data_IF_047090902469
#
_entry.id   IF_047090902469
#
_cell.length_a   1.000
_cell.length_b   1.000
_cell.length_c   1.000
_cell.angle_alpha   90.00
_cell.angle_beta   90.00
_cell.angle_gamma   90.00
#
_symmetry.space_group_name_H-M   'P 1'
#
loop_
_entity.id
_entity.type
_entity.pdbx_description
1 polymer ?
#
# COMPACT_ATOMS: atom_id res chain seq x y z
N UNK A 1 -28.16 4.33 33.25
CA UNK A 1 -27.10 4.89 32.07
C UNK A 1 -27.88 5.32 31.12
N UNK A 2 -28.54 6.31 30.42
CA UNK A 2 -29.53 6.49 28.87
C UNK A 2 -28.37 6.29 28.24
N UNK A 3 -28.87 5.74 26.90
CA UNK A 3 -28.07 5.67 25.54
C UNK A 3 -28.30 6.91 25.15
N UNK A 4 -27.01 7.22 24.34
CA UNK A 4 -26.57 8.58 24.12
C UNK A 4 -27.17 8.34 22.87
N UNK A 5 -28.04 9.07 21.62
CA UNK A 5 -28.19 9.03 20.52
C UNK A 5 -27.20 9.32 19.17
N UNK A 6 -26.74 8.40 19.01
CA UNK A 6 -25.41 8.47 17.68
C UNK A 6 -25.39 9.14 16.72
N UNK A 7 -24.73 10.50 15.98
CA UNK A 7 -25.20 10.75 14.55
C UNK A 7 -24.78 9.66 13.47
N UNK A 8 -25.42 9.81 12.59
CA UNK A 8 -25.56 9.27 11.63
C UNK A 8 -24.51 10.21 10.57
N UNK A 9 -23.19 9.31 9.91
CA UNK A 9 -22.82 9.67 8.79
C UNK A 9 -23.69 9.80 7.60
N UNK A 10 -23.63 10.90 6.82
CA UNK A 10 -23.83 11.27 5.67
C UNK A 10 -23.85 9.63 4.37
N UNK A 11 -25.13 9.12 3.97
CA UNK A 11 -24.63 7.88 3.04
C UNK A 11 -23.77 7.54 2.06
N UNK A 12 -23.73 8.90 1.43
CA UNK A 12 -22.35 9.47 0.59
C UNK A 12 -21.42 9.16 0.52
N UNK A 13 -20.95 9.27 2.22
CA UNK A 13 -19.78 9.60 2.92
C UNK A 13 -19.34 8.22 3.00
N UNK A 14 -20.23 7.40 3.75
CA UNK A 14 -20.11 5.88 3.70
C UNK A 14 -19.62 5.40 2.74
N UNK A 15 -20.17 5.33 1.55
CA UNK A 15 -20.64 4.70 0.51
C UNK A 15 -18.67 5.09 -0.58
N UNK A 16 -18.22 6.20 -0.37
CA UNK A 16 -17.04 6.71 -0.97
C UNK A 16 -16.30 6.31 -0.15
N UNK A 17 -15.92 5.75 1.21
CA UNK A 17 -14.91 5.18 1.93
C UNK A 17 -14.99 3.86 1.71
N UNK A 18 -16.08 3.09 1.64
CA UNK A 18 -16.22 1.79 0.76
C UNK A 18 -15.71 1.53 -0.70
N UNK A 19 -15.70 2.18 -1.11
CA UNK A 19 -15.04 2.60 -2.78
C UNK A 19 -13.58 2.59 -2.71
N UNK A 20 -13.34 3.67 -1.47
CA UNK A 20 -11.90 4.11 -1.69
C UNK A 20 -10.77 2.35 -0.99
N UNK A 21 -11.61 1.62 0.26
CA UNK A 21 -11.16 0.72 0.69
C UNK A 21 -11.46 -0.63 -0.24
N UNK A 22 -12.60 -0.55 -1.15
CA UNK A 22 -12.60 -1.88 -1.99
C UNK A 22 -11.01 -1.78 -3.15
N UNK A 23 -10.67 0.02 -3.62
CA UNK A 23 -9.71 0.09 -4.28
C UNK A 23 -8.67 -0.78 -3.99
N UNK A 24 -8.58 -0.06 -2.65
CA UNK A 24 -7.28 -0.57 -1.47
C UNK A 24 -7.12 -1.90 -1.70
N UNK A 25 -8.00 -3.02 -1.41
CA UNK A 25 -7.84 -4.39 -1.64
C UNK A 25 -7.51 -4.56 -3.12
N UNK A 26 -8.04 -4.32 -4.08
CA UNK A 26 -7.65 -4.18 -5.54
C UNK A 26 -5.97 -4.33 -6.01
N UNK A 27 -5.70 -3.32 -5.42
CA UNK A 27 -4.71 -2.72 -5.68
C UNK A 27 -3.20 -4.04 -4.61
N UNK A 28 -3.65 -3.73 -3.16
CA UNK A 28 -2.99 -4.73 -2.95
C UNK A 28 -2.85 -6.29 -3.35
N UNK A 29 -4.06 -7.07 -3.59
CA UNK A 29 -3.69 -7.73 -4.71
C UNK A 29 -3.07 -7.94 -6.34
N UNK A 30 -3.08 -7.01 -6.79
CA UNK A 30 -2.42 -6.73 -8.06
C UNK A 30 -1.14 -6.16 -7.59
N UNK A 31 -0.23 -5.67 -6.65
CA UNK A 31 1.04 -5.69 -6.16
C UNK A 31 1.08 -6.83 -6.06
N UNK A 32 0.56 -7.93 -5.30
CA UNK A 32 1.10 -9.09 -4.54
C UNK A 32 1.33 -9.84 -6.26
N UNK A 33 0.37 -10.03 -6.81
CA UNK A 33 0.50 -10.86 -8.16
C UNK A 33 1.71 -10.25 -9.11
N UNK A 34 2.06 -8.66 -9.25
CA UNK A 34 3.05 -8.72 -9.56
C UNK A 34 4.22 -9.16 -9.02
N UNK A 35 4.63 -8.94 -7.86
CA UNK A 35 5.51 -9.21 -7.41
C UNK A 35 5.86 -10.72 -7.14
N UNK A 36 5.41 -11.58 -7.10
CA UNK A 36 4.98 -13.24 -7.75
C UNK A 36 6.02 -13.11 -8.98
N UNK A 37 5.58 -12.29 -9.71
CA UNK A 37 6.22 -12.60 -11.60
C UNK A 37 7.79 -11.81 -11.56
N UNK A 38 7.87 -11.12 -10.27
CA UNK A 38 9.41 -10.34 -10.42
C UNK A 38 10.26 -11.06 -9.46
N UNK A 39 9.65 -11.85 -8.64
CA UNK A 39 10.49 -13.12 -7.77
C UNK A 39 9.58 -13.73 -7.18
N UNK A 40 10.51 -15.12 -7.30
CA UNK A 40 9.87 -16.22 -7.17
C UNK A 40 9.76 -17.15 -5.90
N UNK A 41 11.22 -16.00 -5.47
CA UNK A 41 11.50 -16.97 -4.01
C UNK A 41 10.21 -16.35 -2.82
N UNK A 42 9.53 -16.86 -2.34
CA UNK A 42 8.69 -16.32 -1.48
C UNK A 42 9.16 -15.53 -0.23
N UNK A 43 10.59 -16.28 0.06
CA UNK A 43 11.08 -16.12 1.59
C UNK A 43 11.44 -14.98 1.09
N UNK A 44 12.11 -14.19 0.28
CA UNK A 44 12.58 -12.56 0.08
C UNK A 44 11.42 -11.89 -0.26
N UNK A 45 10.28 -12.46 -0.59
CA UNK A 45 8.76 -11.57 -1.00
C UNK A 45 8.35 -11.31 0.48
N UNK A 46 8.72 -12.13 1.55
CA UNK A 46 7.89 -11.92 2.70
C UNK A 46 8.43 -11.34 3.83
N UNK A 47 9.95 -10.18 3.06
CA UNK A 47 10.20 -9.53 3.88
C UNK A 47 9.84 -7.99 2.91
N UNK A 48 8.97 -8.18 2.43
CA UNK A 48 9.07 -6.92 1.23
C UNK A 48 9.86 -6.52 -0.02
N UNK A 49 10.60 -7.67 -0.18
CA UNK A 49 11.44 -7.29 -0.75
C UNK A 49 11.09 -7.93 -2.52
N UNK A 50 12.09 -7.49 -3.48
CA UNK A 50 11.62 -8.20 -4.65
C UNK A 50 13.22 -8.77 -5.56
N UNK A 51 14.19 -7.21 -5.10
CA UNK A 51 15.64 -8.01 -5.73
C UNK A 51 16.24 -9.24 -4.99
N UNK A 52 17.00 -9.90 -5.40
CA UNK A 52 17.74 -10.84 -5.19
C UNK A 52 19.00 -10.14 -4.29
N UNK A 53 19.70 -10.83 -3.23
CA UNK A 53 20.75 -10.45 -2.77
C UNK A 53 22.22 -10.49 -3.30
N UNK A 54 22.93 -9.98 -2.88
CA UNK A 54 24.43 -10.05 -3.75
C UNK A 54 24.62 -11.66 -3.64
N UNK A 55 25.00 -11.99 -4.99
CA UNK A 55 25.07 -13.24 -5.57
C UNK A 55 24.15 -14.38 -5.09
N UNK A 56 22.85 -13.81 -4.54
CA UNK A 56 22.07 -14.93 -4.56
C UNK A 56 21.15 -15.13 -5.80
N UNK A 57 21.07 -14.47 -6.95
CA UNK A 57 20.13 -14.80 -7.86
C UNK A 57 20.49 -15.60 -8.63
N UNK A 58 19.53 -16.59 -9.09
CA UNK A 58 19.41 -18.29 -9.79
C UNK A 58 19.87 -18.37 -10.43
N UNK A 59 20.40 -17.29 -11.37
CA UNK A 59 21.05 -17.62 -12.80
C UNK A 59 22.59 -17.26 -12.36
N UNK A 60 22.82 -16.46 -11.52
CA UNK A 60 24.31 -16.15 -10.99
C UNK A 60 25.02 -17.35 -10.40
N UNK A 61 23.88 -17.96 -9.43
CA UNK A 61 24.39 -19.42 -8.74
C UNK A 61 24.74 -20.37 -10.19
N UNK A 62 23.70 -20.47 -10.57
CA UNK A 62 24.02 -21.24 -11.78
C UNK A 62 25.06 -21.16 -12.63
N UNK A 63 25.26 -20.18 -13.15
CA UNK A 63 26.34 -20.01 -13.54
C UNK A 63 28.02 -19.99 -13.18
N UNK A 64 27.67 -20.04 -11.71
CA UNK A 64 28.85 -20.30 -10.55
C UNK A 64 29.00 -22.14 -10.67
N UNK A 65 28.00 -22.33 -10.45
CA UNK A 65 27.99 -23.71 -10.59
C UNK A 65 28.08 -24.47 -12.12
N UNK A 66 28.06 -24.12 -13.29
CA UNK A 66 28.61 -24.12 -14.68
C UNK A 66 30.05 -24.07 -14.59
N UNK A 67 30.76 -22.76 -14.20
CA UNK A 67 31.69 -22.34 -14.23
C UNK A 67 32.35 -23.95 -13.43
N UNK A 68 32.23 -23.87 -11.58
CA UNK A 68 32.49 -25.71 -11.22
C UNK A 68 32.82 -26.54 -11.72
N UNK A 69 31.37 -26.98 -12.56
CA UNK A 69 31.60 -28.05 -12.90
C UNK A 69 32.27 -28.77 -14.51
N UNK A 70 32.66 -27.23 -14.80
CA UNK A 70 33.42 -27.64 -16.28
C UNK A 70 35.10 -27.87 -15.98
N UNK A 71 35.42 -27.47 -15.04
CA UNK A 71 37.01 -28.31 -14.69
C UNK A 71 36.95 -29.77 -14.38
N UNK A 72 35.80 -30.41 -14.50
CA UNK A 72 35.91 -31.72 -14.42
C UNK A 72 35.26 -32.58 -15.87
N UNK A 73 35.44 -31.82 -16.46
CA UNK A 73 35.35 -32.69 -18.03
C UNK A 73 36.45 -31.93 -19.27
N UNK A 74 36.67 -32.83 -20.26
CA UNK A 74 37.25 -32.98 -21.41
C UNK A 74 36.87 -31.74 -22.36
N UNK A 75 37.86 -30.83 -22.81
CA UNK A 75 38.41 -29.94 -23.78
C UNK A 75 37.21 -29.99 -24.66
N UNK A 76 36.63 -30.80 -25.45
CA UNK A 76 35.66 -31.00 -25.81
C UNK A 76 34.39 -30.55 -25.72
N UNK A 77 34.36 -30.75 -24.20
CA UNK A 77 32.96 -30.62 -23.57
C UNK A 77 33.05 -29.13 -22.81
N UNK A 78 34.45 -28.72 -22.56
CA UNK A 78 34.54 -27.71 -21.51
C UNK A 78 34.05 -26.39 -22.66
N UNK A 79 34.46 -26.34 -23.92
CA UNK A 79 33.77 -25.01 -24.78
C UNK A 79 32.41 -24.78 -25.08
N UNK A 80 31.37 -25.90 -25.14
CA UNK A 80 29.87 -25.68 -25.45
C UNK A 80 29.13 -24.46 -23.46
N UNK A 81 30.27 -25.83 -22.32
CA UNK A 81 29.97 -24.85 -20.94
C UNK A 81 30.38 -23.55 -20.74
N UNK A 82 31.21 -23.41 -21.55
CA UNK A 82 31.75 -21.80 -21.66
C UNK A 82 30.38 -20.98 -22.36
N UNK A 83 30.19 -21.61 -23.12
CA UNK A 83 28.97 -20.57 -23.91
C UNK A 83 27.68 -20.67 -23.02
N UNK A 84 27.64 -21.87 -22.39
CA UNK A 84 26.60 -22.19 -21.68
C UNK A 84 26.26 -21.11 -20.11
N UNK A 85 27.50 -21.03 -19.55
CA UNK A 85 27.60 -19.69 -18.47
C UNK A 85 27.77 -18.54 -19.03
N UNK A 86 28.00 -17.82 -20.24
CA UNK A 86 28.02 -16.91 -20.75
C UNK A 86 26.43 -16.61 -21.06
N UNK A 87 25.46 -17.44 -21.56
CA UNK A 87 24.00 -17.55 -21.49
C UNK A 87 23.35 -16.87 -20.27
N UNK A 88 23.57 -18.29 -19.71
CA UNK A 88 23.09 -17.92 -17.78
C UNK A 88 23.33 -16.70 -17.51
N UNK A 89 24.64 -16.32 -17.23
CA UNK A 89 25.35 -14.71 -16.74
C UNK A 89 24.42 -13.58 -17.56
N UNK A 90 23.99 -13.32 -18.27
CA UNK A 90 23.24 -12.48 -19.24
C UNK A 90 21.74 -12.65 -18.54
N UNK A 91 21.08 -13.93 -18.66
CA UNK A 91 19.74 -14.09 -17.88
C UNK A 91 19.93 -13.26 -16.30
N UNK A 92 20.92 -13.50 -15.54
CA UNK A 92 21.42 -13.04 -14.53
C UNK A 92 21.36 -11.38 -14.40
N UNK A 93 21.40 -10.45 -15.90
CA UNK A 93 21.63 -9.45 -15.53
C UNK A 93 19.98 -8.95 -15.74
N UNK A 94 19.71 -9.80 -17.30
CA UNK A 94 18.30 -9.18 -17.40
C UNK A 94 17.31 -9.31 -16.03
N UNK A 95 17.33 -9.98 -15.92
CA UNK A 95 16.70 -10.68 -14.23
C UNK A 95 16.89 -9.34 -13.20
N UNK A 96 18.08 -9.12 -12.65
CA UNK A 96 18.24 -8.37 -11.96
C UNK A 96 17.83 -6.98 -12.12
N UNK A 97 17.45 -6.93 -13.82
CA UNK A 97 17.41 -5.43 -14.47
C UNK A 97 15.56 -5.32 -13.96
N UNK A 98 15.07 -6.74 -14.31
CA UNK A 98 13.70 -6.85 -14.18
C UNK A 98 13.03 -7.03 -12.90
N UNK A 99 14.10 -7.07 -12.04
CA UNK A 99 13.37 -6.72 -10.62
C UNK A 99 13.31 -5.78 -10.14
N UNK A 100 14.69 -5.08 -10.54
CA UNK A 100 14.60 -3.60 -10.39
C UNK A 100 13.92 -2.45 -10.49
N UNK A 101 13.75 -2.37 -11.79
CA UNK A 101 12.79 -2.07 -13.31
C UNK A 101 10.81 -2.06 -12.33
N UNK A 102 10.84 -3.44 -12.09
CA UNK A 102 9.63 -3.86 -12.06
C UNK A 102 9.32 -3.27 -10.37
N UNK A 103 10.51 -3.37 -9.68
CA UNK A 103 9.98 -2.81 -7.80
C UNK A 103 9.94 -1.44 -8.22
N UNK A 104 10.25 -0.38 -9.10
CA UNK A 104 10.48 0.76 -9.33
C UNK A 104 9.04 1.06 -9.48
N UNK A 105 8.21 0.32 -10.83
CA UNK A 105 7.12 0.30 -10.75
C UNK A 105 6.10 0.50 -10.40
N UNK A 106 5.99 -0.76 -9.54
CA UNK A 106 4.95 -1.32 -8.14
C UNK A 106 5.40 -0.15 -6.92
N UNK A 107 6.10 0.93 -7.41
CA UNK A 107 6.86 1.60 -5.60
C UNK A 107 5.47 2.21 -5.22
N UNK A 108 4.25 3.24 -5.60
CA UNK A 108 3.81 3.50 -5.20
C UNK A 108 2.37 2.73 -4.92
N UNK A 109 2.09 1.60 -5.92
CA UNK A 109 0.89 0.83 -5.52
C UNK A 109 1.36 0.45 -4.17
N UNK A 110 2.65 -0.41 -4.10
CA UNK A 110 2.57 -0.64 -2.46
C UNK A 110 3.24 0.38 -1.29
N UNK A 111 3.30 1.49 -1.68
CA UNK A 111 3.44 2.31 -0.60
C UNK A 111 1.60 2.95 -0.34
N UNK A 112 0.92 3.27 -0.90
CA UNK A 112 -0.36 2.98 -1.01
C UNK A 112 -1.39 1.92 -0.35
N UNK A 113 -1.21 0.70 -0.70
CA UNK A 113 -1.69 -0.13 0.18
C UNK A 113 -0.87 -0.47 1.96
N UNK A 114 0.69 0.42 2.01
CA UNK A 114 0.98 -0.28 3.25
C UNK A 114 0.71 1.22 3.91
N UNK A 115 1.04 2.09 3.66
CA UNK A 115 1.03 3.28 4.52
C UNK A 115 -0.56 4.16 4.29
N UNK A 116 -0.69 4.23 3.15
CA UNK A 116 -1.77 5.19 3.26
C UNK A 116 -3.08 4.69 4.01
N UNK A 117 -3.38 3.74 3.24
CA UNK A 117 -4.19 2.39 4.41
C UNK A 117 -4.43 2.60 5.47
N UNK A 118 -3.12 2.77 6.64
CA UNK A 118 -2.90 2.87 7.69
C UNK A 118 -3.13 4.53 7.94
N UNK A 119 -3.07 5.08 7.40
CA UNK A 119 -3.29 6.42 7.54
C UNK A 119 -5.16 6.84 7.55
N UNK A 120 -5.45 5.98 6.36
CA UNK A 120 -7.13 6.29 6.45
C UNK A 120 -7.75 5.50 7.96
N UNK A 121 -7.47 4.25 7.79
CA UNK A 121 -8.12 3.79 9.12
C UNK A 121 -7.89 5.00 10.48
N UNK A 122 -6.23 5.37 10.57
CA UNK A 122 -6.44 6.29 11.44
C UNK A 122 -7.28 7.33 11.67
N UNK A 123 -7.60 7.80 10.80
CA UNK A 123 -8.39 8.82 10.47
C UNK A 123 -10.15 8.40 10.60
N UNK A 124 -10.36 7.54 10.42
CA UNK A 124 -11.59 6.92 10.43
C UNK A 124 -11.77 6.73 11.74
N UNK A 125 -10.96 6.02 12.72
CA UNK A 125 -10.67 5.85 14.10
C UNK A 125 -10.97 7.29 14.78
N UNK A 126 -10.06 8.11 14.69
CA UNK A 126 -10.13 9.74 14.79
C UNK A 126 -11.55 10.25 15.47
N UNK A 127 -12.03 10.16 13.49
CA UNK A 127 -13.67 10.63 13.30
C UNK A 127 -14.69 9.83 14.00
N UNK A 128 -14.61 8.80 14.83
CA UNK A 128 -15.40 7.81 15.66
C UNK A 128 -15.41 8.05 16.68
N UNK A 129 -14.03 8.57 16.96
CA UNK A 129 -14.24 9.40 18.59
C UNK A 129 -14.29 10.60 18.80
N UNK A 130 -14.27 11.89 17.72
CA UNK A 130 -14.85 13.03 17.69
C UNK A 130 -16.40 13.00 17.77
N UNK A 131 -17.12 11.94 16.63
CA UNK A 131 -18.30 11.82 16.93
C UNK A 131 -18.93 11.67 18.31
N UNK A 132 -18.26 10.20 18.87
CA UNK A 132 -18.85 9.69 20.72
C UNK A 132 -18.57 11.41 21.26
N UNK A 133 -17.63 11.68 21.34
CA UNK A 133 -17.13 12.79 22.23
C UNK A 133 -18.35 14.09 21.78
N UNK A 134 -18.51 14.11 20.40
CA UNK A 134 -19.83 15.12 20.52
C UNK A 134 -21.15 14.95 20.30
N UNK A 135 -21.57 13.98 20.62
CA UNK A 135 -22.58 13.36 20.80
C UNK A 135 -22.65 13.42 22.62
N UNK A 136 -21.83 13.00 23.29
CA UNK A 136 -22.04 13.42 24.56
C UNK A 136 -21.92 14.74 25.02
N UNK A 137 -21.09 15.70 24.53
CA UNK A 137 -21.35 16.73 24.94
C UNK A 137 -22.44 17.47 24.50
N UNK A 138 -23.26 17.14 23.09
CA UNK A 138 -24.52 17.18 22.89
C UNK A 138 -25.79 17.03 23.83
N UNK A 139 -25.69 15.59 24.18
CA UNK A 139 -26.21 15.19 25.08
C UNK A 139 -26.46 15.96 26.88
N UNK A 140 -25.05 16.77 27.04
CA UNK A 140 -24.59 17.34 28.54
C UNK A 140 -25.32 18.46 27.94
N UNK A 141 -25.30 18.88 26.85
CA UNK A 141 -25.72 20.51 26.69
C UNK A 141 -27.46 20.50 26.91
N UNK A 142 -28.10 18.98 26.08
CA UNK A 142 -29.71 18.67 26.42
C UNK A 142 -29.99 19.28 27.88
N UNK A 143 -29.46 18.39 28.99
CA UNK A 143 -29.83 18.28 30.20
C UNK A 143 -29.68 19.04 30.89
N UNK A 144 -29.04 20.32 30.74
CA UNK A 144 -28.50 21.40 31.61
C UNK A 144 -29.58 22.14 31.67
N UNK A 145 -30.03 22.96 32.69
CA UNK A 145 -31.53 23.56 33.51
C UNK A 145 -30.82 25.17 34.21
N UNK A 146 -29.49 25.51 33.76
CA UNK A 146 -29.33 26.86 34.36
C UNK A 146 -28.74 27.51 33.32
N UNK A 147 -28.80 28.99 33.40
CA UNK A 147 -28.13 29.94 32.17
C UNK A 147 -26.90 29.79 31.77
N UNK A 148 -26.18 29.86 33.04
CA UNK A 148 -24.63 29.98 32.42
C UNK A 148 -24.30 28.86 32.45
N UNK A 149 -24.78 27.48 32.77
CA UNK A 149 -24.19 25.87 32.28
C UNK A 149 -24.34 25.71 30.72
N UNK A 150 -25.38 26.40 30.20
CA UNK A 150 -25.77 26.48 28.86
C UNK A 150 -25.11 27.01 28.27
N UNK A 151 -24.98 27.86 28.34
CA UNK A 151 -24.22 28.71 27.43
C UNK A 151 -22.21 28.29 27.50
N UNK A 152 -21.93 27.59 28.69
CA UNK A 152 -20.37 27.22 28.65
C UNK A 152 -20.35 25.49 27.98
N UNK A 153 -21.46 24.75 28.26
CA UNK A 153 -21.93 23.86 27.51
C UNK A 153 -22.00 23.63 26.37
N UNK A 154 -22.54 24.99 25.53
CA UNK A 154 -22.57 25.44 24.27
C UNK A 154 -21.53 25.59 23.72
N UNK A 155 -20.95 26.64 24.21
CA UNK A 155 -19.48 26.88 23.63
C UNK A 155 -18.33 24.94 23.57
N UNK A 156 -18.84 24.31 24.35
CA UNK A 156 -17.80 23.35 24.62
C UNK A 156 -18.71 22.21 23.32
N UNK A 157 -20.18 21.73 23.45
CA UNK A 157 -20.61 21.50 21.83
C UNK A 157 -19.56 21.68 20.77
N UNK A 158 -19.88 23.26 20.13
CA UNK A 158 -19.57 23.82 19.46
C UNK A 158 -18.04 23.43 19.18
N UNK A 159 -17.17 23.13 19.55
CA UNK A 159 -15.86 23.08 19.47
C UNK A 159 -15.66 21.67 19.35
N UNK A 160 -16.26 20.71 19.93
CA UNK A 160 -16.94 19.09 19.33
C UNK A 160 -17.40 19.22 18.05
N UNK A 161 -18.31 19.93 17.57
CA UNK A 161 -18.67 19.77 16.41
C UNK A 161 -17.33 19.96 15.01
N UNK A 162 -17.12 21.33 15.69
CA UNK A 162 -15.49 21.70 14.61
C UNK A 162 -14.43 20.83 14.55
N UNK A 163 -14.74 20.01 15.71
CA UNK A 163 -13.12 19.11 15.11
C UNK A 163 -13.69 17.80 15.05
N UNK A 164 -14.81 17.64 14.89
CA UNK A 164 -15.54 16.21 13.89
C UNK A 164 -15.76 16.35 12.48
N UNK A 165 -16.22 18.14 12.19
CA UNK A 165 -15.78 18.35 11.21
C UNK A 165 -14.85 18.49 10.09
N UNK A 166 -13.91 18.48 11.09
CA UNK A 166 -11.94 18.85 10.35
C UNK A 166 -12.08 17.11 10.70
N UNK A 167 -12.21 16.34 11.51
CA UNK A 167 -11.90 14.82 11.37
C UNK A 167 -12.56 14.42 10.33
N UNK A 168 -13.73 14.64 9.76
CA UNK A 168 -14.72 14.39 8.59
C UNK A 168 -14.71 14.33 7.24
N UNK A 169 -13.38 16.20 7.00
CA UNK A 169 -12.37 16.71 6.53
C UNK A 169 -11.18 15.72 5.92
N UNK A 170 -10.70 15.56 6.67
CA UNK A 170 -9.82 14.39 6.39
C UNK A 170 -10.02 13.20 5.82
N UNK A 171 -10.88 12.38 6.41
CA UNK A 171 -11.41 11.41 6.07
C UNK A 171 -11.93 11.69 4.30
N UNK A 172 -12.79 12.67 4.42
CA UNK A 172 -12.95 12.96 2.70
C UNK A 172 -11.98 12.68 1.54
N UNK A 173 -11.11 13.47 2.31
CA UNK A 173 -10.07 13.78 1.18
C UNK A 173 -9.34 12.21 0.56
N UNK A 174 -9.34 11.69 1.22
CA UNK A 174 -8.63 10.15 0.58
C UNK A 174 -10.00 9.81 -0.70
N UNK A 175 -10.58 9.41 -0.20
CA UNK A 175 -11.71 9.17 -1.70
C UNK A 175 -11.66 10.24 -2.51
N UNK A 176 -11.38 11.60 -1.89
CA UNK A 176 -11.90 12.85 -3.19
C UNK A 176 -10.20 12.83 -4.34
N UNK A 177 -9.05 12.27 -3.31
CA UNK A 177 -7.58 12.28 -3.82
C UNK A 177 -7.64 10.55 -4.81
N UNK A 178 -8.18 9.52 -5.07
CA UNK A 178 -8.08 8.55 -5.14
C UNK A 178 -8.49 8.55 -6.78
N UNK A 179 -8.88 9.49 -7.64
CA UNK A 179 -9.01 9.37 -9.05
C UNK A 179 -7.24 9.73 -9.74
N UNK A 180 -7.19 10.80 -8.33
CA UNK A 180 -5.60 10.89 -8.91
C UNK A 180 -4.03 9.71 -8.64
N UNK A 181 -4.59 9.16 -7.46
CA UNK A 181 -4.19 7.75 -7.13
C UNK A 181 -4.46 6.79 -8.47
N UNK A 182 -5.26 6.55 -9.23
CA UNK A 182 -5.80 5.57 -9.77
C UNK A 182 -4.54 5.66 -11.46
N UNK A 183 -4.87 7.02 -11.93
CA UNK A 183 -3.83 7.75 -12.72
C UNK A 183 -2.66 7.52 -12.69
N UNK A 184 -1.81 7.90 -11.07
CA UNK A 184 -0.54 7.18 -11.17
C UNK A 184 0.15 6.39 -11.39
N UNK A 185 -1.13 5.04 -10.38
CA UNK A 185 -0.55 3.41 -10.55
C UNK A 185 -0.88 3.07 -11.71
N UNK A 186 -1.79 3.95 -12.97
CA UNK A 186 -1.87 3.62 -14.36
C UNK A 186 -0.52 3.83 -15.16
N UNK A 187 -0.09 5.22 -15.24
CA UNK A 187 1.50 5.56 -15.44
C UNK A 187 2.44 4.26 -15.19
N UNK A 188 2.23 4.43 -13.44
CA UNK A 188 3.61 3.31 -13.18
C UNK A 188 3.74 2.05 -13.91
N UNK A 189 2.59 1.07 -14.27
CA UNK A 189 2.39 0.20 -15.06
C UNK A 189 2.73 0.08 -16.77
N UNK A 190 2.60 1.62 -17.05
CA UNK A 190 2.30 1.33 -18.64
C UNK A 190 3.85 2.40 -18.93
N UNK A 191 4.10 3.37 -18.39
CA UNK A 191 4.95 4.10 -18.83
C UNK A 191 6.51 3.20 -18.58
N UNK A 192 6.43 1.89 -17.77
CA UNK A 192 7.44 1.53 -18.07
C UNK A 192 7.79 0.31 -18.97
N UNK A 193 8.78 1.05 -19.97
CA UNK A 193 9.50 0.03 -20.86
C UNK A 193 9.80 -1.18 -20.71
N UNK A 194 8.99 -1.77 -20.45
CA UNK A 194 9.03 -3.88 -20.15
C UNK A 194 8.63 -3.52 -22.05
N UNK A 195 9.77 -4.53 -22.54
CA UNK A 195 9.76 -4.92 -23.78
C UNK A 195 9.64 -3.54 -24.75
N UNK A 196 11.20 -3.74 -25.00
CA UNK A 196 11.80 -3.60 -26.34
C UNK A 196 12.13 -5.48 -26.71
N UNK A 197 11.19 -5.73 -27.26
CA UNK A 197 11.36 -7.38 -27.84
C UNK A 197 11.86 -6.99 -29.43
#
# INVERSE_FOLDING_TARGET
MGIVEQTRLAPEFVVDIEKYYKYQEDVDKLVDRLEVVLQNNETILRHGNVECGEAADPYEVFAQNINFFRQFHMESVQAPLVEAEAVVKRLAIMNREMQAKGRRSIRKMRRFVTQEKLAMIEAQKKLMQARDTMDAARHALKQTRTTEMVEEKGKFYERMVSEFDQQAARVAAFPEHLPTDKEEHQKELFDVRFIHV
#
